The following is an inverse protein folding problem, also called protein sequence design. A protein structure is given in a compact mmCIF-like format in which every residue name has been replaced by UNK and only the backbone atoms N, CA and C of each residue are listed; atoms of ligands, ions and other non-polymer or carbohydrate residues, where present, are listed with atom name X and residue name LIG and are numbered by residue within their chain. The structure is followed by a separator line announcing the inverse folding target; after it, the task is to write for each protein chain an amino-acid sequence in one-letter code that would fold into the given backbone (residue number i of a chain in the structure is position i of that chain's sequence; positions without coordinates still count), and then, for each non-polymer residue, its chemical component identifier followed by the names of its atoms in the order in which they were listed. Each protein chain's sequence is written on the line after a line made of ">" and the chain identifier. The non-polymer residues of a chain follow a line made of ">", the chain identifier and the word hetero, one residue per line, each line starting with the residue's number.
data_IF_753184450663
#
_entry.id   IF_753184450663
#
_cell.length_a   1.000
_cell.length_b   1.000
_cell.length_c   1.000
_cell.angle_alpha   90.00
_cell.angle_beta   90.00
_cell.angle_gamma   90.00
#
_symmetry.space_group_name_H-M   'P 1'
#
loop_
_entity.id
_entity.type
_entity.pdbx_description
1 polymer ?
#
# COMPACT_ATOMS: atom_id res chain seq x y z
N UNK A 1 -15.94 23.17 21.90
CA UNK A 1 -15.52 24.23 21.03
C UNK A 1 -14.96 23.12 19.89
N UNK A 2 -15.19 22.72 19.04
CA UNK A 2 -14.24 22.19 18.59
C UNK A 2 -13.78 22.98 17.30
N UNK A 3 -12.73 23.48 16.88
CA UNK A 3 -12.04 24.81 15.66
C UNK A 3 -12.43 23.71 14.54
N UNK A 4 -13.29 23.87 13.80
CA UNK A 4 -13.19 23.48 12.38
C UNK A 4 -11.79 23.96 11.13
N UNK A 5 -11.11 23.12 11.30
CA UNK A 5 -10.33 23.60 10.24
C UNK A 5 -10.57 23.94 8.43
N UNK A 6 -10.47 24.78 8.57
CA UNK A 6 -11.03 25.07 6.95
C UNK A 6 -10.37 24.24 5.83
N UNK A 7 -10.94 22.91 5.15
CA UNK A 7 -10.27 22.40 4.68
C UNK A 7 -9.94 23.45 3.06
N UNK A 8 -9.28 23.95 3.21
CA UNK A 8 -8.08 24.31 1.91
C UNK A 8 -7.29 23.26 1.07
N UNK A 9 -8.36 22.80 -0.02
CA UNK A 9 -7.47 22.12 -0.74
C UNK A 9 -6.91 22.42 -1.71
N UNK A 10 -6.01 23.12 -2.26
CA UNK A 10 -5.25 23.43 -3.18
C UNK A 10 -5.86 22.68 -4.43
N UNK A 11 -6.21 22.39 -5.46
CA UNK A 11 -6.19 21.41 -7.01
C UNK A 11 -4.97 20.53 -6.74
N UNK A 12 -5.22 19.50 -6.84
CA UNK A 12 -4.05 18.89 -7.06
C UNK A 12 -4.05 18.95 -8.51
N UNK A 13 -2.70 19.25 -7.88
CA UNK A 13 -1.49 19.68 -9.18
C UNK A 13 -1.03 18.07 -10.05
N UNK A 14 -1.88 18.09 -10.97
CA UNK A 14 -1.28 16.62 -11.81
C UNK A 14 -0.25 16.69 -11.56
N UNK A 15 0.24 15.41 -10.90
CA UNK A 15 1.63 15.47 -10.79
C UNK A 15 2.11 15.08 -12.43
N UNK A 16 2.92 16.02 -12.92
CA UNK A 16 3.85 15.85 -14.33
C UNK A 16 4.18 14.52 -14.27
N UNK A 17 3.62 13.59 -15.13
CA UNK A 17 4.24 12.36 -15.37
C UNK A 17 5.70 12.41 -15.26
N UNK A 18 5.79 11.56 -14.28
CA UNK A 18 7.55 11.24 -13.64
C UNK A 18 7.29 10.08 -15.21
N UNK A 19 9.13 10.33 -15.64
CA UNK A 19 9.45 9.25 -16.78
C UNK A 19 8.94 7.42 -16.59
N UNK A 20 8.26 6.97 -16.16
CA UNK A 20 8.13 5.73 -15.93
C UNK A 20 6.36 5.69 -16.83
N UNK A 21 6.00 6.16 -17.56
CA UNK A 21 4.90 6.06 -18.47
C UNK A 21 5.05 5.88 -19.81
N UNK A 22 4.07 4.63 -20.17
CA UNK A 22 4.12 4.63 -21.77
C UNK A 22 3.83 5.55 -22.45
N UNK A 23 3.89 6.52 -23.49
CA UNK A 23 3.19 7.57 -23.59
C UNK A 23 1.77 7.39 -24.27
N UNK A 24 0.68 8.17 -23.56
CA UNK A 24 -0.66 7.90 -23.56
C UNK A 24 -1.34 6.92 -22.42
N UNK A 25 -0.74 6.16 -22.05
CA UNK A 25 -1.04 5.76 -20.63
C UNK A 25 -0.87 6.51 -19.23
N UNK A 26 -2.25 6.71 -18.96
CA UNK A 26 -2.13 7.01 -17.17
C UNK A 26 -0.67 6.60 -16.47
N UNK A 27 -0.01 7.84 -15.55
CA UNK A 27 0.96 7.46 -14.83
C UNK A 27 0.44 6.14 -13.48
N UNK A 28 1.62 5.41 -13.65
CA UNK A 28 0.90 4.92 -12.19
C UNK A 28 1.09 4.80 -11.25
N UNK A 29 2.20 5.67 -10.83
CA UNK A 29 2.90 6.06 -9.21
C UNK A 29 2.68 7.62 -9.70
N UNK A 30 2.45 8.61 -8.69
CA UNK A 30 2.98 10.00 -8.61
C UNK A 30 3.49 9.83 -7.14
N UNK A 31 4.51 11.48 -6.97
CA UNK A 31 5.47 11.56 -6.21
C UNK A 31 4.82 13.40 -5.67
N UNK A 32 5.16 13.74 -4.85
CA UNK A 32 5.17 15.03 -4.20
C UNK A 32 6.66 15.25 -3.63
N UNK A 33 7.60 15.80 -3.78
CA UNK A 33 8.74 16.08 -3.27
C UNK A 33 8.70 16.75 -1.76
N UNK A 34 9.20 16.43 -1.05
CA UNK A 34 9.14 17.12 0.41
C UNK A 34 10.55 17.53 1.18
N UNK A 35 10.26 18.90 2.20
CA UNK A 35 11.33 19.42 2.94
C UNK A 35 11.48 19.37 4.00
N UNK A 36 10.32 17.79 4.59
CA UNK A 36 10.42 17.55 5.76
C UNK A 36 11.62 16.33 6.01
N UNK A 37 11.71 15.92 7.08
CA UNK A 37 12.33 14.31 7.22
C UNK A 37 10.47 13.08 7.04
N UNK A 38 9.67 13.76 6.94
CA UNK A 38 9.02 12.81 7.00
C UNK A 38 8.30 12.37 5.40
N UNK A 39 7.98 10.79 5.34
CA UNK A 39 8.08 10.57 4.00
C UNK A 39 6.77 9.63 4.37
N UNK A 40 5.31 9.83 3.50
CA UNK A 40 4.42 9.26 3.63
C UNK A 40 4.30 8.31 1.92
N UNK A 41 3.63 7.15 2.08
CA UNK A 41 2.92 6.37 0.91
C UNK A 41 1.95 5.52 0.89
N UNK A 42 1.12 5.57 -0.17
CA UNK A 42 -0.19 4.53 -0.35
C UNK A 42 0.16 4.00 -1.24
N UNK A 43 0.16 2.80 -1.16
CA UNK A 43 0.11 1.79 -2.03
C UNK A 43 -0.85 0.94 -2.37
N UNK A 44 -2.04 0.98 -1.86
CA UNK A 44 -3.55 0.61 -1.66
C UNK A 44 -5.05 1.40 -2.03
N UNK A 45 -4.62 2.68 -2.07
CA UNK A 45 -5.64 3.58 -2.55
C UNK A 45 -6.29 3.58 -4.06
N UNK A 46 -5.15 2.70 -5.10
CA UNK A 46 -5.30 3.50 -6.52
C UNK A 46 -6.56 2.87 -6.81
N UNK A 47 -7.48 3.85 -7.84
CA UNK A 47 -8.23 2.91 -8.54
C UNK A 47 -9.02 3.28 -10.07
N UNK A 48 -7.21 3.11 -10.03
CA UNK A 48 -6.93 2.57 -12.24
C UNK A 48 -6.88 1.06 -12.50
N UNK A 49 -7.89 0.58 -12.75
CA UNK A 49 -7.36 -0.40 -13.26
C UNK A 49 -7.33 -0.62 -15.05
N UNK A 50 -5.90 -1.35 -14.91
CA UNK A 50 -5.45 -1.66 -16.70
C UNK A 50 -6.13 -2.69 -17.02
N UNK A 51 -6.28 -1.97 -18.80
CA UNK A 51 -6.90 -2.94 -19.64
C UNK A 51 -6.72 -4.02 -19.45
N UNK A 52 -5.12 -4.47 -19.12
CA UNK A 52 -4.70 -5.66 -19.17
C UNK A 52 -4.81 -6.68 -18.53
N UNK A 53 -5.58 -5.98 -16.84
CA UNK A 53 -6.24 -6.95 -16.03
C UNK A 53 -7.00 -7.99 -16.01
N UNK A 54 -7.88 -7.69 -16.94
CA UNK A 54 -9.03 -9.02 -17.29
C UNK A 54 -9.35 -9.96 -16.37
N UNK A 55 -9.89 -9.40 -15.08
CA UNK A 55 -10.24 -10.17 -14.57
C UNK A 55 -11.83 -10.51 -14.88
N UNK A 56 -12.11 -11.58 -14.12
CA UNK A 56 -13.09 -12.46 -13.53
C UNK A 56 -14.29 -11.71 -12.95
N UNK A 57 -14.50 -10.87 -12.04
CA UNK A 57 -14.63 -10.25 -11.28
C UNK A 57 -15.07 -9.32 -11.66
N UNK A 58 -16.66 -8.63 -11.42
CA UNK A 58 -16.77 -7.39 -11.30
C UNK A 58 -16.45 -6.07 -10.88
N UNK A 59 -16.33 -4.69 -11.41
CA UNK A 59 -15.78 -3.50 -11.20
C UNK A 59 -16.16 -3.36 -9.58
N UNK A 60 -17.48 -3.25 -8.76
CA UNK A 60 -17.74 -3.38 -7.60
C UNK A 60 -17.33 -4.16 -7.24
N UNK A 61 -16.74 -5.77 -7.16
CA UNK A 61 -16.07 -6.61 -6.48
C UNK A 61 -14.92 -5.90 -6.08
N UNK A 62 -13.95 -5.80 -6.84
CA UNK A 62 -12.47 -5.74 -7.18
C UNK A 62 -12.24 -4.62 -6.25
N UNK A 63 -13.27 -3.45 -6.52
CA UNK A 63 -13.08 -2.12 -5.62
C UNK A 63 -13.28 -2.40 -4.23
N UNK A 64 -13.85 -3.35 -3.24
CA UNK A 64 -13.55 -3.64 -2.07
C UNK A 64 -12.13 -4.07 -1.76
N UNK A 65 -10.97 -4.52 -2.29
CA UNK A 65 -9.94 -4.45 -1.75
C UNK A 65 -9.22 -2.99 -1.32
N UNK A 66 -9.98 -1.89 -1.86
CA UNK A 66 -9.11 -0.76 -2.08
C UNK A 66 -9.27 -0.15 -0.66
N UNK A 67 -7.90 0.51 -0.36
CA UNK A 67 -8.09 0.98 1.04
C UNK A 67 -8.44 2.43 0.78
N UNK A 68 -9.75 2.65 0.70
CA UNK A 68 -10.52 4.01 0.22
C UNK A 68 -9.91 5.11 1.01
N UNK A 69 -10.08 5.76 0.56
CA UNK A 69 -10.14 7.29 0.95
C UNK A 69 -8.90 7.72 1.47
N UNK A 70 -7.85 6.92 1.41
CA UNK A 70 -5.95 7.50 1.77
C UNK A 70 -5.94 8.67 1.63
N UNK A 71 -5.84 8.48 0.31
CA UNK A 71 -5.19 9.52 -0.47
C UNK A 71 -5.96 11.40 -0.30
N UNK A 72 -7.15 10.87 0.11
CA UNK A 72 -7.62 12.24 0.24
C UNK A 72 -8.05 12.96 1.72
N UNK A 73 -7.55 11.20 2.70
CA UNK A 73 -7.40 11.43 3.96
C UNK A 73 -5.81 12.53 4.21
N UNK A 74 -4.61 12.18 3.59
CA UNK A 74 -3.54 12.69 3.80
C UNK A 74 -3.27 13.54 2.51
N UNK A 75 -4.31 13.97 1.71
CA UNK A 75 -4.04 15.08 1.20
C UNK A 75 -3.87 16.19 1.70
N UNK A 76 -3.42 16.32 2.90
CA UNK A 76 -2.93 17.75 3.72
C UNK A 76 -1.30 17.47 3.70
N UNK A 77 -0.43 16.56 3.35
CA UNK A 77 0.79 16.06 3.86
C UNK A 77 1.33 16.78 3.22
N UNK A 78 1.29 17.15 1.89
CA UNK A 78 2.63 18.17 0.53
C UNK A 78 1.97 19.44 1.59
N UNK A 79 1.42 19.63 2.24
CA UNK A 79 1.01 21.19 2.43
C UNK A 79 2.06 21.72 3.53
N UNK A 80 2.53 20.54 4.15
CA UNK A 80 3.21 20.82 5.23
C UNK A 80 4.64 20.33 4.73
N UNK A 81 4.99 19.74 3.61
CA UNK A 81 6.46 19.60 3.46
C UNK A 81 6.63 18.28 3.69
N UNK A 82 5.43 17.08 3.53
CA UNK A 82 6.15 15.92 3.56
C UNK A 82 5.94 15.22 2.26
N UNK A 83 6.59 14.73 1.74
CA UNK A 83 6.90 14.07 0.82
C UNK A 83 5.90 13.17 0.63
N UNK A 84 4.94 12.86 -0.60
CA UNK A 84 4.29 11.83 -0.82
C UNK A 84 4.27 11.17 -2.34
N UNK A 85 3.92 9.67 -1.79
CA UNK A 85 4.25 8.70 -3.26
C UNK A 85 2.88 8.27 -3.09
N UNK A 86 2.45 8.21 -4.07
CA UNK A 86 0.67 7.46 -4.29
C UNK A 86 1.11 6.15 -5.60
N UNK A 87 -0.01 5.04 -5.08
CA UNK A 87 0.01 3.96 -6.28
C UNK A 87 -1.55 4.65 -6.82
N UNK A 88 -1.75 4.33 -8.40
CA UNK A 88 -2.14 4.74 -8.80
C UNK A 88 -3.54 3.29 -9.32
N UNK A 89 -2.67 2.27 -9.17
CA UNK A 89 -2.83 0.96 -9.84
C UNK A 89 -3.79 0.37 -8.45
N UNK A 90 -4.62 -0.49 -8.86
CA UNK A 90 -5.27 -1.34 -7.32
C UNK A 90 -4.26 -2.34 -6.93
N UNK A 91 -4.52 -2.73 -5.62
CA UNK A 91 -3.52 -3.51 -4.96
C UNK A 91 -3.76 -5.12 -5.47
N UNK A 92 -5.49 -5.37 -5.85
CA UNK A 92 -5.38 -6.79 -6.50
C UNK A 92 -4.77 -6.86 -7.83
N UNK A 93 -4.20 -5.52 -8.28
CA UNK A 93 -4.07 -6.03 -10.18
C UNK A 93 -2.60 -6.23 -9.69
N UNK A 94 -1.43 -5.78 -8.48
CA UNK A 94 -0.37 -5.69 -8.24
C UNK A 94 -0.25 -5.22 -6.43
N UNK A 95 0.22 -6.27 -5.55
CA UNK A 95 0.43 -5.40 -4.18
C UNK A 95 1.77 -5.03 -3.91
N UNK A 96 1.56 -3.05 -4.33
CA UNK A 96 2.92 -3.04 -4.01
C UNK A 96 3.54 -3.01 -2.80
N UNK A 97 2.55 -3.27 -1.56
CA UNK A 97 3.15 -3.78 -0.20
C UNK A 97 3.64 -5.26 -0.03
N UNK A 98 3.96 -5.80 -0.88
CA UNK A 98 4.39 -7.50 -1.15
C UNK A 98 5.93 -7.68 -1.71
N UNK A 99 6.67 -8.48 -1.13
CA UNK A 99 7.64 -8.76 -1.96
C UNK A 99 7.43 -9.45 -3.05
N UNK A 100 8.56 -9.21 -4.40
CA UNK A 100 7.97 -9.74 -5.86
C UNK A 100 8.58 -11.51 -5.57
N UNK A 101 9.28 -12.09 -4.70
CA UNK A 101 9.17 -13.38 -4.15
C UNK A 101 7.87 -13.93 -3.56
N UNK A 102 6.76 -13.13 -3.27
CA UNK A 102 5.31 -13.56 -2.79
C UNK A 102 4.83 -13.79 -3.92
N UNK A 103 5.40 -14.70 -5.20
CA UNK A 103 4.28 -14.99 -6.34
C UNK A 103 4.05 -16.37 -6.00
N UNK A 104 2.39 -16.69 -6.05
CA UNK A 104 1.79 -17.41 -6.06
C UNK A 104 1.83 -18.03 -7.58
N UNK A 105 2.93 -19.06 -7.88
CA UNK A 105 3.21 -19.68 -9.33
C UNK A 105 1.83 -20.60 -9.97
N UNK A 106 1.23 -21.32 -8.89
CA UNK A 106 -0.32 -21.58 -9.23
C UNK A 106 -0.90 -20.76 -10.49
N UNK A 107 -0.99 -19.36 -10.21
CA UNK A 107 -1.36 -18.21 -11.37
C UNK A 107 -0.58 -19.06 -12.95
N UNK A 108 0.36 -19.07 -13.36
CA UNK A 108 1.22 -19.43 -14.45
C UNK A 108 0.30 -20.46 -15.11
N UNK A 109 0.63 -19.86 -16.82
CA UNK A 109 0.68 -20.72 -17.22
C UNK A 109 1.90 -21.49 -18.05
N UNK A 110 2.94 -20.59 -17.39
CA UNK A 110 4.44 -21.56 -17.58
C UNK A 110 5.08 -21.45 -16.05
N UNK A 111 6.19 -22.39 -15.95
CA UNK A 111 7.16 -21.83 -14.68
C UNK A 111 7.59 -20.61 -14.90
N UNK A 112 7.58 -19.88 -13.74
CA UNK A 112 8.27 -18.97 -13.11
C UNK A 112 9.68 -19.04 -13.48
N UNK A 113 10.38 -18.37 -14.14
CA UNK A 113 11.75 -18.13 -14.13
C UNK A 113 12.56 -18.02 -13.25
N UNK A 114 11.91 -17.01 -12.26
CA UNK A 114 13.20 -16.57 -11.19
C UNK A 114 13.02 -17.28 -9.94
N UNK A 115 13.37 -16.61 -8.85
CA UNK A 115 13.29 -17.02 -7.38
C UNK A 115 11.80 -16.69 -6.94
N UNK A 116 11.06 -17.87 -5.92
CA UNK A 116 10.30 -17.40 -5.09
C UNK A 116 10.49 -17.48 -3.52
N UNK A 117 9.92 -16.92 -2.99
CA UNK A 117 9.74 -17.33 -1.63
C UNK A 117 9.35 -18.61 -0.92
N UNK A 118 10.30 -18.87 0.09
CA UNK A 118 9.87 -20.62 0.56
C UNK A 118 9.78 -20.85 1.69
N UNK A 119 9.90 -19.56 2.37
CA UNK A 119 9.50 -19.33 4.10
C UNK A 119 8.17 -19.51 4.16
N UNK A 120 7.11 -20.43 4.92
CA UNK A 120 6.19 -20.61 5.53
C UNK A 120 5.64 -19.22 6.02
N UNK A 121 6.42 -18.48 7.06
CA UNK A 121 5.88 -17.61 7.42
C UNK A 121 6.05 -16.11 6.27
N UNK A 122 6.42 -16.30 5.47
CA UNK A 122 6.31 -15.68 4.24
C UNK A 122 4.78 -15.30 3.39
N UNK A 123 4.83 -16.84 2.66
CA UNK A 123 4.07 -17.57 2.07
C UNK A 123 2.60 -17.50 2.58
N UNK A 124 2.19 -17.24 3.95
CA UNK A 124 1.19 -17.20 4.28
C UNK A 124 0.16 -16.23 4.08
N UNK A 125 0.25 -15.57 3.45
CA UNK A 125 -0.85 -14.34 2.76
C UNK A 125 -0.99 -14.88 1.28
N UNK A 126 0.37 -15.87 0.38
CA UNK A 126 0.47 -16.16 -1.11
C UNK A 126 -0.27 -17.39 -0.66
N UNK A 127 -0.56 -18.10 0.65
CA UNK A 127 -2.01 -19.46 0.46
C UNK A 127 -3.34 -18.89 0.49
N UNK A 128 -3.47 -17.86 0.92
CA UNK A 128 -4.45 -16.76 1.37
C UNK A 128 -4.97 -16.49 -0.36
N UNK A 129 -4.15 -16.80 -0.79
CA UNK A 129 -4.56 -15.47 -2.17
C UNK A 129 -4.28 -14.32 -2.67
N UNK A 130 -3.55 -13.90 -1.65
CA UNK A 130 -2.94 -12.06 -0.87
C UNK A 130 -1.47 -12.14 -1.54
N UNK A 131 -0.44 -13.05 -2.03
CA UNK A 131 0.40 -12.74 -2.71
C UNK A 131 0.53 -11.12 -2.94
N UNK A 132 1.83 -11.42 -4.34
CA UNK A 132 2.50 -10.17 -5.03
C UNK A 132 1.65 -9.64 -6.30
N UNK A 133 0.86 -10.78 -6.72
CA UNK A 133 -0.20 -10.84 -7.35
C UNK A 133 -1.74 -11.68 -6.53
N UNK A 134 -2.44 -11.07 -6.73
CA UNK A 134 -3.79 -11.60 -5.84
C UNK A 134 -4.70 -13.05 -6.74
N UNK A 135 -4.96 -13.51 -5.62
CA UNK A 135 -5.90 -14.64 -6.88
C UNK A 135 -7.37 -14.62 -6.04
N UNK A 136 -7.31 -14.70 -5.09
CA UNK A 136 -8.42 -14.49 -4.63
C UNK A 136 -8.70 -12.89 -3.49
N UNK A 137 -10.32 -12.70 -4.27
CA UNK A 137 -10.93 -11.16 -3.31
C UNK A 137 -11.27 -12.08 -1.83
N UNK A 138 -11.43 -10.86 -1.15
CA UNK A 138 -11.83 -10.94 0.84
C UNK A 138 -12.72 -12.36 0.89
N UNK A 139 -13.68 -12.12 -0.58
CA UNK A 139 -14.56 -13.08 -0.04
C UNK A 139 -14.58 -14.52 -0.58
N UNK A 140 -12.94 -14.61 -0.88
CA UNK A 140 -13.03 -15.92 -1.36
C UNK A 140 -13.50 -16.20 -2.98
N UNK A 141 -13.87 -15.31 -3.88
CA UNK A 141 -14.12 -15.32 -5.60
C UNK A 141 -12.70 -15.35 -6.58
N UNK A 142 -12.86 -16.23 -7.14
CA UNK A 142 -11.86 -16.42 -7.69
C UNK A 142 -11.36 -15.00 -8.76
N UNK A 143 -10.15 -14.24 -9.18
CA UNK A 143 -10.10 -12.84 -10.00
C UNK A 143 -9.81 -13.36 -11.10
N UNK A 144 -9.21 -14.34 -11.78
CA UNK A 144 -8.80 -14.65 -12.88
C UNK A 144 -9.55 -16.21 -12.85
N UNK A 145 -10.16 -15.96 -13.98
CA UNK A 145 -10.19 -17.39 -15.04
C UNK A 145 -9.82 -17.96 -15.86
N UNK A 146 -8.60 -17.46 -15.88
CA UNK A 146 -7.36 -18.04 -16.74
C UNK A 146 -6.36 -17.86 -15.83
N UNK A 147 -5.29 -18.59 -16.97
CA UNK A 147 -3.74 -18.78 -16.11
C UNK A 147 -3.05 -17.54 -16.68
N UNK A 148 -2.19 -16.60 -15.73
CA UNK A 148 -1.91 -15.51 -16.34
C UNK A 148 0.14 -15.84 -16.79
N UNK A 149 0.27 -14.99 -18.12
CA UNK A 149 1.53 -15.81 -18.78
C UNK A 149 2.95 -14.86 -17.80
N UNK A 150 4.03 -15.50 -17.86
CA UNK A 150 5.34 -15.10 -16.90
C UNK A 150 5.44 -13.71 -17.33
N UNK A 151 5.59 -13.50 -18.75
CA UNK A 151 5.23 -11.66 -19.55
C UNK A 151 4.49 -10.58 -18.79
N UNK A 152 3.19 -11.52 -18.83
CA UNK A 152 1.92 -10.64 -18.03
C UNK A 152 2.85 -9.77 -16.41
N UNK A 153 2.72 -11.08 -15.50
CA UNK A 153 3.28 -10.72 -14.22
C UNK A 153 4.39 -9.91 -14.16
N UNK A 154 5.80 -9.94 -15.31
CA UNK A 154 6.69 -9.30 -15.82
C UNK A 154 6.42 -8.22 -15.64
N UNK A 155 5.47 -7.64 -16.73
CA UNK A 155 5.34 -6.27 -17.15
C UNK A 155 4.26 -5.69 -16.22
N UNK A 156 3.41 -6.31 -14.95
CA UNK A 156 2.87 -5.66 -14.34
C UNK A 156 4.00 -5.32 -13.10
N UNK A 157 5.03 -5.93 -12.50
CA UNK A 157 6.37 -5.94 -11.93
C UNK A 157 7.40 -4.49 -12.27
N UNK A 158 7.24 -4.57 -13.36
CA UNK A 158 8.22 -3.11 -14.02
C UNK A 158 7.83 -2.13 -14.30
N UNK A 159 6.24 -2.02 -14.68
CA UNK A 159 5.20 -1.06 -14.67
C UNK A 159 4.71 -0.71 -13.33
N UNK A 160 4.77 -1.38 -12.37
CA UNK A 160 3.94 -0.81 -11.63
C UNK A 160 4.83 -0.88 -9.47
N UNK A 161 5.42 -2.17 -9.37
CA UNK A 161 5.85 -2.46 -8.47
C UNK A 161 7.25 -1.61 -8.35
N UNK A 162 8.38 -1.86 -9.29
CA UNK A 162 9.76 -1.43 -9.77
C UNK A 162 9.45 -0.01 -9.75
N UNK A 163 8.87 1.06 -10.07
CA UNK A 163 8.29 2.36 -10.33
C UNK A 163 7.90 2.84 -8.59
N UNK A 164 6.87 2.03 -7.95
CA UNK A 164 6.41 2.40 -6.56
C UNK A 164 7.66 2.47 -5.85
N UNK A 165 8.36 1.49 -5.83
CA UNK A 165 9.56 1.03 -4.88
C UNK A 165 10.86 1.89 -5.09
N UNK A 166 11.57 2.21 -6.39
CA UNK A 166 11.92 3.20 -6.71
C UNK A 166 11.63 5.31 -6.12
N UNK A 167 10.45 5.04 -6.51
CA UNK A 167 9.64 6.81 -5.98
C UNK A 167 9.69 6.85 -3.79
N UNK A 168 9.34 5.42 -3.71
CA UNK A 168 9.82 5.68 -2.25
C UNK A 168 10.79 5.86 -1.65
N UNK A 169 11.73 4.93 -1.83
CA UNK A 169 13.24 4.97 -2.28
C UNK A 169 14.13 6.07 -2.29
N UNK A 170 13.42 6.83 -3.21
CA UNK A 170 14.22 8.19 -3.47
C UNK A 170 13.61 9.45 -2.74
N UNK A 171 12.60 9.54 -2.14
CA UNK A 171 11.70 9.98 -2.15
C UNK A 171 12.31 9.76 0.07
N UNK A 172 12.82 8.76 0.50
CA UNK A 172 13.42 8.85 1.67
C UNK A 172 14.88 9.02 1.72
N UNK A 173 15.94 8.92 0.84
CA UNK A 173 16.89 8.72 0.48
C UNK A 173 17.24 10.17 0.52
N UNK A 174 16.10 11.50 -0.40
CA UNK A 174 15.74 12.55 -0.49
C UNK A 174 15.89 13.65 1.14
N UNK A 175 14.90 12.66 1.76
CA UNK A 175 14.83 13.14 3.37
C UNK A 175 15.82 12.81 4.14
N UNK A 176 16.63 12.04 4.27
CA UNK A 176 17.56 11.36 4.56
C UNK A 176 19.23 12.31 4.36
N UNK A 177 19.71 12.59 3.23
CA UNK A 177 20.27 13.11 2.43
C UNK A 177 20.34 14.93 2.89
N UNK A 178 18.78 15.65 2.95
CA UNK A 178 18.97 16.99 3.93
C UNK A 178 18.56 16.95 5.08
N UNK A 179 18.42 15.71 5.62
CA UNK A 179 17.77 16.01 7.73
C UNK A 179 18.93 14.97 8.70
N UNK A 180 19.71 14.39 7.71
CA UNK A 180 19.97 12.81 8.36
C UNK A 180 19.46 11.83 9.04
N UNK A 181 18.61 11.87 8.45
CA UNK A 181 17.66 10.84 8.79
C UNK A 181 15.95 11.19 8.62
N UNK A 182 15.40 10.38 8.23
CA UNK A 182 13.59 10.28 7.71
C UNK A 182 12.65 9.15 8.21
N UNK A 183 11.40 10.20 8.25
CA UNK A 183 10.20 8.86 9.38
C UNK A 183 9.44 8.41 7.97
N UNK A 184 9.38 7.12 7.64
CA UNK A 184 8.59 6.45 6.73
C UNK A 184 6.66 6.01 7.66
N UNK A 185 5.59 6.94 6.94
CA UNK A 185 4.81 6.19 7.35
C UNK A 185 4.27 5.93 6.16
N UNK A 186 3.76 4.39 5.86
CA UNK A 186 2.85 3.97 5.13
C UNK A 186 1.38 3.94 5.14
N UNK A 187 0.81 4.10 4.47
CA UNK A 187 -0.40 4.66 4.84
C UNK A 187 -1.84 3.81 4.20
N UNK A 188 -2.84 3.28 5.34
CA UNK A 188 -3.70 2.49 4.54
C UNK A 188 -5.01 3.10 5.14
N UNK A 189 -5.66 2.14 4.69
CA UNK A 189 -7.31 2.36 5.61
C UNK A 189 -7.49 0.76 5.62
N UNK A 190 -8.54 0.73 7.03
CA UNK A 190 -9.40 -0.76 7.24
C UNK A 190 -10.81 0.06 7.40
N UNK A 191 -11.61 -1.37 7.69
CA UNK A 191 -13.02 -1.68 7.72
C UNK A 191 -13.39 -0.98 9.26
N UNK A 192 -14.07 -0.38 9.81
CA UNK A 192 -14.29 -0.50 10.89
C UNK A 192 -14.77 -1.35 11.60
N UNK A 193 -15.02 -2.95 10.36
CA UNK A 193 -15.43 -4.05 11.48
C UNK A 193 -15.06 -5.03 10.19
N UNK A 194 -14.43 -5.71 10.16
CA UNK A 194 -13.99 -7.00 9.17
C UNK A 194 -15.53 -7.74 9.21
N UNK A 195 -15.22 -8.20 7.58
CA UNK A 195 -16.48 -8.64 7.59
C UNK A 195 -16.56 -10.28 7.69
N UNK A 196 -17.65 -10.49 8.60
CA UNK A 196 -17.67 -12.37 8.81
C UNK A 196 -16.92 -13.24 8.64
N UNK A 197 -16.91 -12.81 7.40
CA UNK A 197 -16.19 -14.19 6.43
C UNK A 197 -14.56 -13.45 5.38
N UNK A 198 -14.27 -12.82 6.33
CA UNK A 198 -12.72 -12.08 6.29
C UNK A 198 -11.82 -13.68 6.51
N UNK A 199 -10.73 -13.76 5.53
CA UNK A 199 -10.12 -14.90 5.86
C UNK A 199 -8.97 -14.53 6.94
N UNK A 200 -9.05 -12.95 7.40
CA UNK A 200 -7.86 -12.44 8.37
C UNK A 200 -9.28 -11.34 9.36
N UNK A 201 -8.85 -11.95 10.76
CA UNK A 201 -9.94 -11.36 11.89
C UNK A 201 -11.25 -10.94 11.40
N UNK A 202 -12.28 -12.21 11.38
CA UNK A 202 -13.75 -12.52 10.98
C UNK A 202 -14.12 -11.57 12.20
N UNK A 203 -15.63 -10.41 11.58
CA UNK A 203 -15.93 -9.88 12.54
C UNK A 203 -15.44 -9.20 13.48
N UNK A 204 -13.74 -8.46 13.31
CA UNK A 204 -13.34 -8.02 13.98
C UNK A 204 -13.52 -6.71 14.48
N UNK A 205 -13.67 -5.94 15.45
CA UNK A 205 -14.30 -4.55 15.63
C UNK A 205 -12.60 -3.98 15.80
N UNK A 206 -12.42 -3.19 14.71
CA UNK A 206 -11.32 -2.53 14.74
C UNK A 206 -11.13 -1.04 15.74
N UNK A 207 -10.17 -0.36 16.18
CA UNK A 207 -9.76 0.58 16.61
C UNK A 207 -9.48 1.87 15.79
N UNK A 208 -9.68 3.03 15.99
CA UNK A 208 -9.91 3.89 14.85
C UNK A 208 -8.82 4.06 14.14
N UNK A 209 -7.11 3.88 14.94
CA UNK A 209 -6.08 3.72 14.12
C UNK A 209 -5.80 2.33 14.85
N UNK A 210 -4.44 1.90 14.02
CA UNK A 210 -3.74 0.71 13.82
C UNK A 210 -1.93 1.26 13.48
N UNK A 211 -1.03 1.36 14.69
CA UNK A 211 -0.20 1.62 14.67
C UNK A 211 1.23 0.71 14.92
N UNK A 212 1.51 0.33 13.35
CA UNK A 212 2.50 -1.17 12.70
C UNK A 212 3.73 -0.81 13.15
N UNK A 213 4.89 -1.33 13.96
CA UNK A 213 6.23 -0.96 13.60
C UNK A 213 7.00 -2.67 13.92
N UNK A 214 6.03 -3.61 13.25
CA UNK A 214 6.57 -5.00 12.98
C UNK A 214 7.13 -5.28 14.54
N UNK A 215 6.65 -5.22 15.67
CA UNK A 215 7.01 -5.49 16.91
C UNK A 215 8.26 -4.72 17.22
N UNK A 216 8.21 -3.07 17.00
CA UNK A 216 9.38 -2.98 17.16
C UNK A 216 10.49 -3.04 16.52
N UNK A 217 10.61 -2.81 15.42
CA UNK A 217 11.53 -3.86 14.64
C UNK A 217 11.43 -2.70 13.31
N UNK A 218 11.02 -1.60 13.32
CA UNK A 218 10.86 -1.08 12.17
C UNK A 218 10.81 0.60 12.53
N UNK A 219 10.44 0.70 13.72
CA UNK A 219 10.81 2.20 13.99
C UNK A 219 10.77 1.94 15.74
N UNK A 220 11.98 3.04 16.26
CA UNK A 220 12.17 3.51 17.76
C UNK A 220 11.22 3.65 18.81
N UNK A 221 10.99 2.92 19.70
CA UNK A 221 10.03 2.78 20.25
C UNK A 221 8.86 3.75 20.86
N UNK A 222 10.31 4.99 21.61
CA UNK A 222 9.63 6.21 21.42
C UNK A 222 9.23 6.88 20.38
N UNK A 223 9.04 6.79 19.24
CA UNK A 223 8.20 6.99 18.35
C UNK A 223 7.04 6.60 17.83
N UNK A 224 7.13 5.50 18.15
CA UNK A 224 6.14 4.46 18.27
C UNK A 224 4.70 4.64 19.62
N UNK A 225 5.29 5.49 20.91
CA UNK A 225 4.67 5.26 21.64
C UNK A 225 3.51 6.96 21.61
N UNK A 226 4.86 7.69 21.01
CA UNK A 226 4.43 9.30 20.34
C UNK A 226 3.52 9.54 19.51
N UNK A 227 3.43 8.29 18.94
CA UNK A 227 2.13 8.49 17.69
C UNK A 227 0.61 7.96 18.14
N UNK A 228 1.26 7.05 19.31
CA UNK A 228 -0.27 6.06 19.59
C UNK A 228 -0.73 7.66 20.92
N UNK A 229 0.09 8.14 21.48
CA UNK A 229 -0.36 8.85 22.85
C UNK A 229 -0.92 10.00 22.04
N UNK A 230 -0.50 10.87 21.15
CA UNK A 230 -0.69 11.85 20.25
C UNK A 230 -2.22 11.40 19.72
N UNK A 231 -2.45 10.55 19.40
CA UNK A 231 -3.62 10.19 18.70
C UNK A 231 -4.88 9.90 20.07
N UNK A 232 -4.40 9.48 20.65
CA UNK A 232 -5.23 8.91 22.17
C UNK A 232 -5.86 10.08 22.45
N UNK A 233 -4.83 10.91 22.86
CA UNK A 233 -5.06 12.59 23.37
C UNK A 233 -6.17 13.54 22.58
N UNK A 234 -6.09 13.09 21.49
CA UNK A 234 -7.40 13.47 20.44
C UNK A 234 -8.58 12.80 20.97
N UNK A 235 -8.92 11.76 21.56
CA UNK A 235 -10.27 10.76 21.34
C UNK A 235 -10.17 9.70 20.92
N UNK A 236 -9.25 9.58 20.19
CA UNK A 236 -9.38 8.24 19.09
C UNK A 236 -8.90 7.04 19.88
N UNK A 237 -9.41 5.58 19.56
CA UNK A 237 -8.75 4.60 20.11
C UNK A 237 -7.55 3.86 19.31
N UNK A 238 -6.93 3.59 19.93
CA UNK A 238 -5.77 3.07 19.18
C UNK A 238 -5.07 1.72 19.57
N UNK A 239 -5.06 0.67 18.43
CA UNK A 239 -4.28 -0.42 19.36
C UNK A 239 -2.49 -0.17 18.19
N UNK A 240 -1.95 -1.27 18.74
CA UNK A 240 -0.63 -1.04 18.51
C UNK A 240 0.38 -2.35 18.00
N UNK A 241 0.57 -3.08 16.98
CA UNK A 241 0.97 -3.86 15.74
C UNK A 241 -0.34 -5.13 16.59
N UNK A 242 -1.22 -4.85 16.64
CA UNK A 242 -2.86 -5.65 16.41
C UNK A 242 -3.58 -4.71 15.81
N UNK A 243 -4.70 -5.48 14.86
CA UNK A 243 -4.22 -6.13 14.54
C UNK A 243 -3.30 -6.54 13.36
N UNK A 244 -2.57 -5.14 12.93
CA UNK A 244 -1.92 -5.29 11.70
C UNK A 244 -0.39 -4.85 12.24
N UNK A 245 0.70 -5.40 12.02
CA UNK A 245 1.62 -5.08 12.39
C UNK A 245 2.89 -4.26 11.19
N UNK A 246 2.47 -4.22 10.41
CA UNK A 246 3.05 -3.86 8.73
C UNK A 246 3.93 -4.93 7.82
N UNK A 247 4.17 -4.41 7.01
CA UNK A 247 4.59 -5.95 6.05
C UNK A 247 5.77 -4.86 5.18
N UNK A 248 5.71 -5.35 3.61
CA UNK A 248 7.11 -5.70 3.12
C UNK A 248 7.83 -3.93 3.26
N UNK A 249 6.85 -3.16 2.75
CA UNK A 249 7.23 -1.66 2.73
C UNK A 249 7.95 -1.04 4.26
N UNK A 250 7.32 -1.21 5.67
CA UNK A 250 7.99 -0.88 6.21
C UNK A 250 8.83 -1.31 6.54
N UNK A 251 9.08 -3.47 6.39
CA UNK A 251 10.59 -3.95 6.34
C UNK A 251 11.70 -3.40 5.60
N UNK A 252 11.55 -3.12 4.47
CA UNK A 252 12.38 -2.83 3.42
C UNK A 252 12.69 -1.44 3.62
N UNK A 253 12.26 -0.66 4.08
CA UNK A 253 12.73 1.03 4.13
C UNK A 253 12.51 1.35 5.81
N UNK A 254 13.06 0.27 6.56
CA UNK A 254 13.35 1.02 7.97
C UNK A 254 15.11 1.16 8.08
#
# INVERSE_FOLDING_TARGET
>A
MHAAFPLIHPPLQQAQPGATGTPGQPAMVSTVPGTTPLVFDSPHSGTHYPADFRSACSLPTLRRAEDTHVEKIYAFAPALGVAWVEAHFPRIYLDANRDTLELDTTLLDAPWPDAVATDPAVLNKVRLGKGLIWKFTDEGEAIYDRLLSVDEVRARIDRCWRPYHAAVAQAIDAAHARHGYSIHINCHSMPAISASHATDFPGLVHADFVVGDRDGTTASPALSALVCEHLRERGYSVEYNHPYKGVELVRRYS
#
